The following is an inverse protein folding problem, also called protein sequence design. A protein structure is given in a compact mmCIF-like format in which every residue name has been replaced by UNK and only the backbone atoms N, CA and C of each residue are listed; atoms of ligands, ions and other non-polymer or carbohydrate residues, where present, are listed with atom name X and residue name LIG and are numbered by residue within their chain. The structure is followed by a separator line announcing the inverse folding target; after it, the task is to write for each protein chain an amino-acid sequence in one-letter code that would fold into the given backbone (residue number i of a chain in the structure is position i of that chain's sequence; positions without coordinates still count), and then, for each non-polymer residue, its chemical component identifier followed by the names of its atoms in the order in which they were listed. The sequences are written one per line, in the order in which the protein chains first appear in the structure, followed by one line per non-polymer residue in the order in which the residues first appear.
data_IF_114156533244
#
_entry.id   IF_114156533244
#
_cell.length_a   1.000
_cell.length_b   1.000
_cell.length_c   1.000
_cell.angle_alpha   90.00
_cell.angle_beta   90.00
_cell.angle_gamma   90.00
#
_symmetry.space_group_name_H-M   'P 1'
#
loop_
_entity.id
_entity.type
_entity.pdbx_description
1 polymer ?
#
# COMPACT_ATOMS: atom_id res chain seq x y z
N UNK A 1 16.20 -32.56 -1.93
CA UNK A 1 16.27 -31.66 -2.94
C UNK A 1 15.70 -30.16 -2.84
N UNK A 2 16.16 -29.32 -2.42
CA UNK A 2 15.38 -28.09 -2.25
C UNK A 2 15.26 -27.40 -3.50
N UNK A 3 14.42 -27.20 -4.91
CA UNK A 3 14.30 -26.31 -5.53
C UNK A 3 14.31 -24.90 -5.28
N UNK A 4 15.39 -24.19 -5.79
CA UNK A 4 15.67 -22.91 -5.87
C UNK A 4 14.51 -22.29 -6.66
N UNK A 5 14.19 -21.53 -5.98
CA UNK A 5 13.11 -20.72 -6.78
C UNK A 5 13.82 -19.45 -7.21
N UNK A 6 13.82 -19.41 -8.89
CA UNK A 6 14.12 -18.46 -8.97
C UNK A 6 13.25 -17.44 -9.18
N UNK A 7 13.74 -16.36 -8.15
CA UNK A 7 13.04 -15.28 -8.17
C UNK A 7 13.05 -13.99 -9.22
N UNK A 8 12.20 -13.19 -9.34
CA UNK A 8 11.81 -11.82 -10.56
C UNK A 8 13.00 -10.55 -10.58
N UNK A 9 13.62 -11.12 -9.12
CA UNK A 9 14.87 -9.75 -8.45
C UNK A 9 15.69 -9.82 -10.21
N UNK A 10 15.98 -10.44 -10.53
CA UNK A 10 17.43 -10.44 -11.85
C UNK A 10 16.56 -9.50 -13.21
N UNK A 11 14.92 -8.95 -13.61
CA UNK A 11 14.46 -8.75 -14.35
C UNK A 11 14.30 -7.84 -14.04
N UNK A 12 13.61 -6.90 -12.71
CA UNK A 12 13.74 -5.74 -11.98
C UNK A 12 14.81 -5.05 -12.05
N UNK A 13 16.07 -5.79 -11.79
CA UNK A 13 17.18 -4.99 -11.49
C UNK A 13 17.60 -4.35 -12.72
N UNK A 14 17.56 -5.29 -13.87
CA UNK A 14 17.91 -4.59 -15.28
C UNK A 14 16.36 -3.81 -15.90
N UNK A 15 15.12 -3.22 -14.85
CA UNK A 15 14.76 -1.97 -15.37
C UNK A 15 15.26 -1.27 -14.38
N UNK A 16 15.55 -1.41 -13.41
CA UNK A 16 16.25 0.02 -12.20
C UNK A 16 17.17 0.19 -12.33
N UNK A 17 17.98 -0.24 -13.10
CA UNK A 17 19.96 -0.03 -14.08
C UNK A 17 19.37 0.71 -15.04
N UNK A 18 18.26 1.11 -15.55
CA UNK A 18 18.62 1.98 -16.69
C UNK A 18 17.41 3.37 -16.25
N UNK A 19 17.09 3.54 -14.57
CA UNK A 19 16.57 4.68 -14.44
C UNK A 19 17.64 5.84 -13.56
N UNK A 20 18.95 5.30 -13.42
CA UNK A 20 19.87 5.75 -12.56
C UNK A 20 20.90 6.92 -13.85
N UNK A 21 20.58 7.55 -14.80
CA UNK A 21 22.11 8.47 -15.42
C UNK A 21 21.92 9.18 -14.55
N UNK A 22 23.41 9.25 -13.99
CA UNK A 22 23.50 10.41 -12.97
C UNK A 22 24.37 11.22 -14.19
N UNK A 23 23.55 12.65 -13.69
CA UNK A 23 24.46 13.86 -14.54
C UNK A 23 25.49 14.27 -13.27
N UNK A 24 26.71 14.01 -14.26
CA UNK A 24 27.53 14.62 -13.61
C UNK A 24 28.76 15.12 -14.74
N UNK A 25 28.22 16.81 -14.22
CA UNK A 25 28.76 17.95 -15.01
C UNK A 25 30.58 17.60 -14.55
N UNK A 26 31.43 17.40 -15.62
CA UNK A 26 32.97 17.70 -15.48
C UNK A 26 33.41 18.52 -17.07
N UNK A 27 33.44 19.58 -17.09
CA UNK A 27 34.16 20.51 -17.72
C UNK A 27 35.64 19.77 -17.78
N UNK A 28 36.13 20.07 -19.05
CA UNK A 28 37.46 20.11 -19.52
C UNK A 28 37.63 20.03 -21.04
N UNK A 29 37.89 20.98 -21.41
CA UNK A 29 38.68 21.65 -22.60
C UNK A 29 39.35 21.12 -23.15
N UNK A 30 39.95 20.46 -24.65
CA UNK A 30 41.00 20.12 -25.48
C UNK A 30 40.73 20.44 -26.47
N UNK A 31 41.45 21.37 -27.23
CA UNK A 31 41.02 20.73 -28.83
C UNK A 31 42.65 19.88 -29.50
N UNK A 32 42.10 19.02 -30.52
CA UNK A 32 43.06 18.78 -31.33
C UNK A 32 41.99 17.99 -32.37
N UNK A 33 43.05 18.58 -33.57
CA UNK A 33 42.39 18.01 -34.71
C UNK A 33 42.15 17.05 -35.57
N UNK A 34 40.98 16.56 -36.34
CA UNK A 34 40.78 15.85 -38.38
C UNK A 34 41.38 14.47 -38.06
N UNK A 35 40.25 13.71 -37.84
CA UNK A 35 41.07 12.42 -38.73
C UNK A 35 39.25 11.94 -38.97
N UNK A 36 38.99 12.33 -40.37
CA UNK A 36 37.71 11.25 -41.28
C UNK A 36 37.82 9.98 -41.15
N UNK A 37 37.02 9.12 -40.34
CA UNK A 37 36.62 7.65 -40.79
C UNK A 37 34.76 7.65 -40.44
N UNK A 38 34.34 7.68 -41.12
CA UNK A 38 33.15 7.32 -41.36
C UNK A 38 32.71 5.44 -40.85
N UNK A 39 32.51 5.41 -39.53
CA UNK A 39 31.69 4.09 -38.45
C UNK A 39 30.86 4.43 -38.30
N UNK A 40 29.35 3.80 -38.84
CA UNK A 40 27.98 4.15 -38.27
C UNK A 40 28.37 3.89 -36.74
N UNK A 41 27.71 5.05 -35.80
CA UNK A 41 27.22 4.61 -34.09
C UNK A 41 26.98 3.39 -34.15
N UNK A 42 27.01 2.98 -33.55
CA UNK A 42 25.96 1.65 -32.74
C UNK A 42 25.48 2.26 -31.61
N UNK A 43 24.43 2.83 -31.93
CA UNK A 43 23.61 3.54 -31.47
C UNK A 43 22.93 2.42 -29.85
N UNK A 44 23.40 2.33 -28.62
CA UNK A 44 23.60 1.39 -28.11
C UNK A 44 21.80 0.94 -27.89
N UNK A 45 21.24 -0.02 -28.47
CA UNK A 45 19.70 -1.01 -28.23
C UNK A 45 19.79 -1.18 -26.59
N UNK A 46 19.15 0.52 -26.00
CA UNK A 46 18.86 -0.48 -24.67
C UNK A 46 17.27 0.78 -24.42
N UNK A 47 16.80 1.26 -25.35
CA UNK A 47 15.33 1.97 -25.58
C UNK A 47 14.85 1.55 -26.44
N UNK A 48 13.56 0.77 -26.40
CA UNK A 48 12.73 0.23 -27.71
C UNK A 48 12.29 1.07 -28.97
N UNK A 49 12.80 0.38 -30.12
CA UNK A 49 12.21 0.97 -31.23
C UNK A 49 11.05 1.40 -31.17
N UNK A 50 11.74 2.34 -31.73
CA UNK A 50 10.33 3.68 -32.57
C UNK A 50 10.09 3.54 -33.78
N UNK A 51 8.73 2.75 -33.48
CA UNK A 51 8.02 2.22 -34.97
C UNK A 51 6.62 3.01 -35.09
N UNK A 52 6.45 3.54 -36.41
CA UNK A 52 4.90 3.40 -36.85
C UNK A 52 4.04 2.37 -37.27
N UNK A 53 3.26 2.23 -36.35
CA UNK A 53 2.12 0.69 -36.36
C UNK A 53 0.67 1.35 -36.82
N UNK A 54 -0.11 0.29 -37.37
CA UNK A 54 -1.46 0.60 -37.63
C UNK A 54 -2.43 0.27 -36.75
N UNK A 55 -3.46 1.38 -36.61
CA UNK A 55 -3.87 0.62 -34.95
C UNK A 55 -4.83 -0.74 -34.88
N UNK A 56 -5.27 -0.99 -36.25
CA UNK A 56 -5.92 -2.01 -36.27
C UNK A 56 -4.51 -3.79 -35.45
N UNK A 57 -3.46 -3.44 -35.63
CA UNK A 57 -2.78 -4.60 -35.19
C UNK A 57 -2.45 -4.23 -33.30
N UNK A 58 -3.06 -3.02 -33.35
CA UNK A 58 -2.68 -2.76 -31.33
C UNK A 58 -3.92 -3.02 -30.72
N UNK A 59 -4.02 -3.78 -29.79
CA UNK A 59 -5.17 -3.92 -28.71
C UNK A 59 -4.81 -3.41 -27.44
N UNK A 60 -5.91 -3.26 -26.72
CA UNK A 60 -5.95 -2.62 -25.72
C UNK A 60 -5.29 -3.49 -24.76
N UNK A 61 -4.57 -2.90 -23.28
CA UNK A 61 -3.72 -3.69 -22.19
C UNK A 61 -4.80 -4.34 -21.45
N UNK A 62 -4.72 -5.65 -20.80
CA UNK A 62 -5.59 -6.27 -20.89
C UNK A 62 -5.89 -5.72 -18.95
N UNK A 63 -5.00 -4.98 -18.31
CA UNK A 63 -4.29 -4.47 -17.03
C UNK A 63 -4.62 -2.78 -16.68
N UNK A 64 -5.68 -2.57 -17.64
CA UNK A 64 -5.78 -0.91 -17.36
C UNK A 64 -7.06 -0.62 -16.67
N UNK A 65 -6.22 -0.01 -15.90
CA UNK A 65 -7.79 0.41 -14.27
C UNK A 65 -8.70 1.39 -14.92
N UNK A 66 -8.76 2.10 -15.96
CA UNK A 66 -9.61 2.96 -16.09
C UNK A 66 -10.86 2.66 -16.97
N UNK A 67 -11.91 2.19 -16.66
CA UNK A 67 -13.11 1.90 -16.96
C UNK A 67 -13.84 2.32 -17.50
N UNK A 68 -14.29 3.79 -16.66
CA UNK A 68 -14.58 5.10 -17.06
C UNK A 68 -13.91 6.15 -18.23
N UNK A 69 -13.98 6.45 -18.95
CA UNK A 69 -13.00 7.69 -19.81
C UNK A 69 -14.27 8.86 -19.84
N UNK A 70 -14.51 9.79 -19.58
CA UNK A 70 -15.17 11.24 -20.19
C UNK A 70 -15.20 10.95 -21.38
N UNK A 71 -15.92 11.21 -21.87
CA UNK A 71 -16.20 11.17 -23.39
C UNK A 71 -15.82 12.22 -23.84
N UNK A 72 -16.14 13.86 -23.29
CA UNK A 72 -15.77 15.18 -23.81
C UNK A 72 -14.67 14.97 -23.60
N UNK A 73 -13.76 14.86 -22.58
CA UNK A 73 -11.98 14.97 -22.04
C UNK A 73 -11.46 13.87 -23.27
N UNK A 74 -12.09 12.68 -24.32
CA UNK A 74 -10.78 12.20 -25.03
C UNK A 74 -11.63 12.66 -26.27
N UNK A 75 -12.59 13.34 -26.76
CA UNK A 75 -13.10 13.94 -27.99
C UNK A 75 -11.73 15.69 -28.24
N UNK A 76 -11.45 16.29 -26.93
CA UNK A 76 -10.99 17.23 -26.88
C UNK A 76 -9.53 16.34 -27.29
N UNK A 77 -9.20 15.65 -26.62
CA UNK A 77 -7.78 14.94 -26.93
C UNK A 77 -7.43 14.61 -28.70
N UNK A 78 -8.69 14.26 -29.09
CA UNK A 78 -9.03 13.49 -30.82
C UNK A 78 -8.70 14.95 -31.26
N UNK A 79 -9.27 15.83 -31.07
CA UNK A 79 -9.70 17.20 -32.38
C UNK A 79 -7.92 17.31 -31.98
N UNK A 80 -6.85 17.44 -30.97
CA UNK A 80 -5.99 17.91 -30.31
C UNK A 80 -4.94 17.08 -31.76
N UNK A 81 -4.65 15.22 -31.50
CA UNK A 81 -4.38 15.03 -31.96
C UNK A 81 -4.43 14.96 -33.79
N UNK A 82 -5.63 14.86 -33.81
CA UNK A 82 -6.23 15.31 -35.55
C UNK A 82 -5.59 16.55 -35.89
N UNK A 83 -5.23 17.96 -35.04
CA UNK A 83 -5.01 18.71 -35.84
C UNK A 83 -2.80 18.80 -35.78
N UNK A 84 -2.48 18.01 -34.56
CA UNK A 84 -0.96 18.24 -34.63
C UNK A 84 -0.20 17.13 -34.88
N UNK A 85 -0.82 15.78 -35.14
CA UNK A 85 -0.51 14.39 -34.86
C UNK A 85 -0.57 13.70 -33.22
N UNK A 86 -0.34 12.76 -33.27
CA UNK A 86 0.31 12.29 -32.10
C UNK A 86 1.86 12.26 -31.65
N UNK A 87 2.29 13.08 -30.88
CA UNK A 87 3.00 14.06 -30.28
C UNK A 87 4.30 13.24 -29.05
N UNK A 88 3.48 12.06 -28.96
CA UNK A 88 4.11 11.87 -27.45
C UNK A 88 4.01 10.22 -28.00
N UNK A 89 4.94 8.91 -28.36
CA UNK A 89 4.63 7.83 -28.45
C UNK A 89 3.71 7.00 -27.42
N UNK A 90 2.86 5.48 -27.75
CA UNK A 90 2.67 4.97 -27.09
C UNK A 90 3.58 4.00 -26.69
N UNK A 91 3.49 3.01 -25.49
CA UNK A 91 4.35 2.20 -25.42
C UNK A 91 3.69 0.70 -25.76
N UNK A 92 4.10 -0.10 -26.62
CA UNK A 92 3.28 -1.55 -26.79
C UNK A 92 4.43 -2.68 -26.80
N UNK A 93 3.96 -3.73 -26.56
CA UNK A 93 4.74 -4.64 -26.73
C UNK A 93 4.21 -6.25 -27.82
N UNK A 94 4.55 -6.54 -28.17
CA UNK A 94 4.48 -7.78 -29.16
C UNK A 94 3.65 -8.72 -28.06
N UNK A 95 2.78 -9.49 -28.89
CA UNK A 95 2.15 -10.62 -28.34
C UNK A 95 2.77 -11.92 -28.54
N UNK A 96 3.12 -12.92 -27.26
CA UNK A 96 3.91 -13.96 -27.82
C UNK A 96 3.28 -14.80 -28.79
N UNK A 97 1.52 -14.72 -28.43
CA UNK A 97 0.89 -15.74 -29.39
C UNK A 97 0.51 -15.34 -30.95
N UNK A 98 1.21 -14.24 -31.37
CA UNK A 98 0.96 -13.66 -32.83
C UNK A 98 1.78 -12.59 -32.90
N UNK A 99 2.82 -12.80 -33.84
CA UNK A 99 3.82 -11.80 -33.91
C UNK A 99 3.84 -10.23 -34.68
N UNK A 100 2.17 -10.60 -35.15
CA UNK A 100 1.88 -9.44 -36.18
C UNK A 100 0.58 -8.32 -35.24
N UNK A 101 0.54 -8.67 -33.52
CA UNK A 101 -0.11 -8.15 -32.73
C UNK A 101 1.04 -7.47 -31.82
N UNK A 102 0.21 -6.69 -31.16
CA UNK A 102 0.91 -5.54 -30.42
C UNK A 102 -0.33 -5.19 -29.22
N UNK A 103 -0.08 -5.33 -28.00
CA UNK A 103 -0.83 -4.66 -26.62
C UNK A 103 -0.25 -3.86 -25.97
N UNK A 104 -0.96 -3.08 -25.85
CA UNK A 104 -0.39 -1.35 -25.00
C UNK A 104 0.00 -1.87 -23.69
N UNK A 105 1.20 -1.62 -23.38
CA UNK A 105 1.50 -1.26 -21.67
C UNK A 105 1.44 0.50 -21.11
N UNK A 106 1.93 1.44 -21.72
CA UNK A 106 1.08 2.81 -21.71
C UNK A 106 0.43 3.33 -22.90
N UNK A 107 -0.82 4.59 -22.56
CA UNK A 107 -0.88 5.40 -23.48
C UNK A 107 -2.25 5.37 -23.87
N UNK A 108 -3.16 4.35 -23.31
CA UNK A 108 -4.23 3.74 -24.44
C UNK A 108 -5.73 5.15 -24.18
N UNK A 109 -5.12 6.21 -23.14
CA UNK A 109 -6.19 7.48 -23.84
C UNK A 109 -5.69 7.72 -24.71
N UNK A 110 -4.30 8.11 -25.59
CA UNK A 110 -4.13 8.40 -26.74
C UNK A 110 -4.06 7.44 -27.97
N UNK A 111 -4.32 6.10 -27.78
CA UNK A 111 -4.50 5.38 -28.79
C UNK A 111 -6.20 4.88 -29.02
N UNK A 112 -7.22 5.11 -27.96
CA UNK A 112 -8.82 5.49 -28.19
C UNK A 112 -8.64 6.96 -28.66
N UNK A 113 -8.22 8.26 -28.07
CA UNK A 113 -7.98 9.20 -28.97
C UNK A 113 -7.90 9.96 -30.44
N UNK A 114 -6.62 8.47 -30.96
CA UNK A 114 -6.22 8.31 -32.24
C UNK A 114 -7.43 7.06 -33.20
N UNK A 115 -7.87 6.52 -33.05
CA UNK A 115 -8.62 6.14 -33.46
C UNK A 115 -10.10 6.85 -33.63
N UNK A 116 -10.09 7.79 -32.63
CA UNK A 116 -11.92 8.55 -32.93
C UNK A 116 -11.07 9.63 -33.66
N UNK A 117 -10.23 10.57 -34.06
CA UNK A 117 -8.87 11.42 -34.87
C UNK A 117 -9.35 10.45 -36.45
N UNK A 118 -9.16 9.28 -36.06
CA UNK A 118 -9.57 8.81 -37.37
C UNK A 118 -7.93 8.61 -38.52
N UNK A 119 -6.78 8.00 -37.53
CA UNK A 119 -5.84 8.35 -37.97
C UNK A 119 -5.44 6.40 -38.50
N UNK A 120 -4.86 6.01 -39.57
CA UNK A 120 -4.27 5.11 -39.79
C UNK A 120 -3.45 4.21 -39.08
N UNK A 121 -2.33 5.10 -38.68
CA UNK A 121 -0.80 4.75 -37.76
C UNK A 121 -0.54 5.64 -36.90
N UNK A 122 0.00 4.97 -36.11
CA UNK A 122 0.58 5.99 -34.77
C UNK A 122 2.24 5.27 -34.35
N UNK A 123 2.77 6.70 -34.14
CA UNK A 123 3.77 6.61 -33.65
C UNK A 123 4.20 5.70 -32.25
N UNK A 124 4.87 4.53 -32.06
CA UNK A 124 5.08 3.63 -30.75
C UNK A 124 6.39 3.28 -30.59
N UNK A 125 6.11 2.58 -29.25
CA UNK A 125 7.97 2.31 -28.59
C UNK A 125 7.58 0.47 -28.40
N UNK A 126 8.29 -0.10 -29.57
CA UNK A 126 7.84 -0.86 -29.20
C UNK A 126 9.46 -1.70 -27.89
N UNK A 127 8.46 -2.18 -26.91
CA UNK A 127 9.33 -3.04 -26.04
C UNK A 127 9.05 -4.52 -26.12
N UNK A 128 10.41 -5.15 -25.69
CA UNK A 128 10.04 -7.05 -26.34
C UNK A 128 10.45 -7.17 -24.62
N UNK A 129 9.26 -7.07 -23.85
CA UNK A 129 9.47 -7.38 -22.44
C UNK A 129 8.26 -8.25 -22.12
N UNK A 130 8.52 -9.66 -21.37
CA UNK A 130 7.86 -10.76 -20.70
C UNK A 130 6.29 -10.08 -20.21
N UNK A 131 5.77 -10.70 -20.41
CA UNK A 131 4.38 -10.73 -19.98
C UNK A 131 4.53 -10.04 -18.32
N UNK A 132 5.01 -10.58 -17.51
CA UNK A 132 5.03 -10.24 -16.18
C UNK A 132 5.85 -9.02 -15.80
N UNK A 133 6.55 -8.70 -17.04
CA UNK A 133 7.65 -7.36 -17.00
C UNK A 133 6.60 -5.86 -17.24
N UNK A 134 5.85 -6.50 -18.40
CA UNK A 134 4.91 -5.19 -19.27
C UNK A 134 3.94 -4.99 -18.16
N UNK A 135 3.23 -6.18 -17.13
CA UNK A 135 2.05 -5.67 -15.84
C UNK A 135 2.61 -5.33 -14.86
N UNK A 136 4.03 -5.39 -14.45
CA UNK A 136 4.92 -4.33 -13.38
C UNK A 136 5.18 -2.55 -14.16
N UNK A 137 5.03 -2.59 -15.36
CA UNK A 137 5.59 -1.61 -15.65
C UNK A 137 4.26 -0.29 -15.77
N UNK A 138 3.36 -1.29 -16.65
CA UNK A 138 2.11 -0.49 -16.36
C UNK A 138 1.18 0.05 -15.03
N UNK A 139 1.73 -1.33 -13.93
CA UNK A 139 1.20 -0.92 -12.59
C UNK A 139 1.93 0.45 -11.74
N UNK A 140 3.39 0.28 -12.27
CA UNK A 140 4.16 1.50 -11.98
C UNK A 140 3.55 2.68 -12.15
N UNK A 141 3.83 2.59 -13.76
CA UNK A 141 3.08 3.99 -14.32
C UNK A 141 2.15 4.66 -13.84
N UNK A 142 0.91 3.73 -13.49
CA UNK A 142 -0.05 4.09 -12.71
C UNK A 142 -0.39 4.89 -11.78
N UNK A 143 0.65 3.95 -10.63
CA UNK A 143 0.87 4.55 -9.06
C UNK A 143 1.72 5.66 -9.33
N UNK A 144 2.59 6.30 -10.53
CA UNK A 144 3.21 7.09 -10.68
C UNK A 144 2.33 8.70 -11.01
N UNK A 145 1.69 8.37 -11.37
CA UNK A 145 0.56 9.31 -11.02
C UNK A 145 0.16 10.00 -10.31
N UNK A 146 0.03 11.52 -10.21
CA UNK A 146 0.21 12.83 -8.98
C UNK A 146 -1.87 12.98 -8.57
N UNK A 147 -2.32 11.88 -9.30
CA UNK A 147 -3.55 11.94 -8.83
C UNK A 147 -4.53 10.91 -7.82
N UNK A 148 -3.76 10.27 -7.50
CA UNK A 148 -4.13 9.06 -6.96
C UNK A 148 -4.81 9.13 -5.38
N UNK A 149 -5.62 9.03 -5.05
CA UNK A 149 -6.46 8.75 -3.67
C UNK A 149 -5.32 7.86 -2.81
N UNK A 150 -5.04 8.21 -1.59
CA UNK A 150 -4.42 7.94 -0.72
C UNK A 150 -4.86 5.71 -0.64
N UNK A 151 -5.66 5.73 -0.83
CA UNK A 151 -6.71 4.46 -0.98
C UNK A 151 -6.18 3.49 -2.88
N UNK A 152 -6.54 3.95 -3.45
CA UNK A 152 -5.93 3.70 -4.98
C UNK A 152 -4.57 3.34 -4.66
N UNK A 153 -3.39 3.95 -4.08
CA UNK A 153 -2.86 3.89 -4.52
C UNK A 153 -1.87 2.75 -3.22
N UNK A 154 -2.44 2.61 -2.19
CA UNK A 154 -2.32 1.56 -1.37
C UNK A 154 -2.60 0.07 -1.89
N UNK A 155 -4.05 -0.01 -2.47
CA UNK A 155 -4.38 -1.06 -3.33
C UNK A 155 -3.69 -1.52 -4.79
N UNK A 156 -3.22 -0.42 -5.21
CA UNK A 156 -2.14 -0.95 -6.29
C UNK A 156 -0.74 -1.15 -6.01
N UNK A 157 -0.34 -0.60 -4.66
CA UNK A 157 1.16 -0.78 -4.13
C UNK A 157 1.11 -2.24 -3.70
N UNK A 158 -0.02 -2.62 -2.81
CA UNK A 158 -0.40 -4.08 -2.42
C UNK A 158 -0.25 -5.36 -3.67
N UNK A 159 -0.98 -4.49 -4.76
CA UNK A 159 -1.50 -5.35 -6.18
C UNK A 159 0.29 -5.66 -6.84
N UNK A 160 0.78 -4.81 -6.45
CA UNK A 160 2.56 -4.64 -6.81
C UNK A 160 3.27 -6.04 -6.28
N UNK A 161 2.82 -5.52 -4.86
CA UNK A 161 3.79 -6.43 -4.19
C UNK A 161 3.27 -8.21 -3.86
N UNK A 162 1.84 -8.34 -4.42
CA UNK A 162 1.54 -9.64 -3.91
C UNK A 162 1.66 -10.36 -5.69
N UNK A 163 1.69 -9.55 -6.55
CA UNK A 163 1.49 -10.43 -8.25
C UNK A 163 3.05 -10.74 -8.25
N UNK A 164 3.99 -9.89 -7.75
CA UNK A 164 5.35 -10.02 -8.05
C UNK A 164 6.13 -10.89 -6.77
N UNK A 165 5.36 -10.96 -6.10
CA UNK A 165 5.79 -11.15 -4.51
C UNK A 165 7.06 -10.23 -4.12
N UNK A 166 7.35 -8.83 -4.22
CA UNK A 166 8.51 -8.03 -3.64
C UNK A 166 8.12 -7.74 -2.54
N UNK A 167 9.72 -7.31 -1.97
CA UNK A 167 9.62 -6.90 -0.56
C UNK A 167 8.84 -5.17 -0.60
N UNK A 168 8.78 -4.82 0.45
CA UNK A 168 8.44 -3.16 0.59
C UNK A 168 9.44 -2.56 0.07
N UNK A 169 10.94 -3.22 0.36
CA UNK A 169 12.06 -1.84 0.11
C UNK A 169 11.99 -2.11 -1.54
N UNK A 170 11.89 -3.25 -2.49
CA UNK A 170 11.52 -3.83 -3.58
C UNK A 170 10.42 -2.57 -4.92
N UNK A 171 9.44 -2.97 -3.99
CA UNK A 171 8.22 -2.27 -4.45
C UNK A 171 8.91 -0.10 -3.87
N UNK A 172 9.53 0.01 -3.08
CA UNK A 172 9.68 1.72 -2.78
C UNK A 172 10.58 1.74 -3.84
N UNK A 173 11.42 0.76 -4.37
CA UNK A 173 12.78 1.18 -5.07
C UNK A 173 12.19 1.22 -6.85
N UNK A 174 10.99 1.01 -7.22
CA UNK A 174 10.32 0.39 -8.42
C UNK A 174 9.64 1.45 -8.77
N UNK A 175 9.02 2.08 -7.69
CA UNK A 175 7.88 3.46 -7.67
C UNK A 175 8.17 4.90 -7.23
N UNK A 176 9.81 4.85 -6.95
CA UNK A 176 10.70 5.88 -6.79
C UNK A 176 10.54 6.53 -5.24
N UNK A 177 9.89 5.79 -4.51
CA UNK A 177 9.07 6.48 -2.76
C UNK A 177 10.02 5.80 -1.98
N UNK A 178 9.94 6.37 -0.94
CA UNK A 178 10.42 5.99 0.22
C UNK A 178 9.82 4.51 1.00
N UNK A 179 10.91 3.57 1.61
CA UNK A 179 10.39 2.18 2.72
C UNK A 179 8.96 2.53 3.62
N UNK A 180 9.58 3.76 4.24
CA UNK A 180 8.64 4.22 5.37
C UNK A 180 7.01 4.26 4.31
N UNK A 181 7.35 5.51 3.15
CA UNK A 181 5.84 5.98 2.34
C UNK A 181 5.24 4.63 2.74
N UNK A 182 5.84 3.45 1.89
CA UNK A 182 5.10 2.62 1.23
C UNK A 182 4.67 1.30 2.64
N UNK A 183 5.73 1.11 3.63
CA UNK A 183 4.71 0.98 4.64
C UNK A 183 3.44 1.58 5.27
N UNK A 184 3.50 2.38 5.04
CA UNK A 184 2.47 3.57 5.90
C UNK A 184 1.08 3.05 4.85
N UNK A 185 1.21 3.10 3.40
CA UNK A 185 0.18 2.95 2.74
C UNK A 185 -0.30 1.53 2.82
N UNK A 186 0.84 0.58 2.61
CA UNK A 186 0.64 -0.77 2.54
C UNK A 186 -0.33 -1.23 4.00
N UNK A 187 -0.34 -0.36 4.98
CA UNK A 187 -1.22 -0.57 6.64
C UNK A 187 -2.39 0.48 6.37
N UNK A 188 -2.90 0.88 5.24
CA UNK A 188 -4.61 1.40 4.86
C UNK A 188 -5.16 -0.06 4.41
N UNK A 189 -4.18 -1.29 4.08
CA UNK A 189 -5.32 -1.74 4.09
C UNK A 189 -6.38 -2.57 4.95
N UNK A 190 -5.42 -2.72 6.12
CA UNK A 190 -6.01 -3.23 7.48
C UNK A 190 -7.21 -2.50 8.23
N UNK A 191 -7.51 -0.78 7.53
CA UNK A 191 -8.39 -0.56 7.94
C UNK A 191 -9.75 -1.37 7.42
N UNK A 192 -10.94 -0.84 8.75
CA UNK A 192 -12.29 -1.43 8.41
C UNK A 192 -12.90 -1.13 7.13
N UNK A 193 -13.63 -1.68 6.16
CA UNK A 193 -14.50 -1.15 4.96
C UNK A 193 -15.15 0.28 5.38
N UNK A 194 -15.68 0.54 6.33
CA UNK A 194 -16.10 1.68 6.64
C UNK A 194 -15.02 3.36 6.61
N UNK A 195 -14.61 2.57 7.35
CA UNK A 195 -13.12 3.56 7.07
C UNK A 195 -12.36 4.08 6.25
N UNK A 196 -12.34 3.13 5.51
CA UNK A 196 -11.74 2.75 3.96
C UNK A 196 -12.70 4.08 3.20
N UNK A 197 -14.14 3.70 3.28
CA UNK A 197 -14.60 4.50 2.44
C UNK A 197 -14.95 5.77 2.56
N UNK A 198 -14.52 6.04 3.98
CA UNK A 198 -14.73 7.97 4.56
C UNK A 198 -12.98 8.42 3.78
N UNK A 199 -11.92 7.92 3.72
CA UNK A 199 -10.66 7.94 3.13
C UNK A 199 -10.60 8.22 1.87
N UNK A 200 -11.77 6.89 0.83
CA UNK A 200 -11.44 7.53 -0.27
C UNK A 200 -12.67 8.85 -0.95
N UNK A 201 -13.81 8.96 0.17
CA UNK A 201 -14.47 10.33 0.12
C UNK A 201 -14.00 11.25 0.39
N UNK A 202 -12.14 11.37 1.34
CA UNK A 202 -11.73 12.33 1.67
C UNK A 202 -12.83 12.92 2.65
N UNK A 203 -13.49 12.14 3.50
CA UNK A 203 -14.46 12.59 4.82
C UNK A 203 -12.79 12.61 5.80
N UNK A 204 -11.91 11.88 5.92
CA UNK A 204 -11.01 11.42 6.58
C UNK A 204 -9.50 11.83 6.10
N UNK A 205 -8.33 12.17 6.44
CA UNK A 205 -7.03 12.68 5.55
C UNK A 205 -6.25 11.46 6.06
N UNK A 206 -5.35 11.11 5.10
CA UNK A 206 -4.16 9.71 5.18
C UNK A 206 -3.70 9.79 6.70
N UNK A 207 -3.80 11.09 7.61
CA UNK A 207 -3.35 11.20 9.07
C UNK A 207 -4.20 10.29 10.24
N UNK A 208 -5.84 10.90 9.80
CA UNK A 208 -6.47 10.36 10.55
C UNK A 208 -6.60 9.34 10.59
N UNK A 209 -6.39 8.55 9.35
CA UNK A 209 -6.97 7.23 8.61
C UNK A 209 -5.60 6.02 9.66
N UNK A 210 -4.21 7.52 9.44
CA UNK A 210 -3.16 5.86 10.26
C UNK A 210 -3.21 6.00 11.82
N UNK A 211 -3.74 6.74 12.62
CA UNK A 211 -3.90 7.17 13.65
C UNK A 211 -4.79 5.95 13.94
N UNK A 212 -5.96 6.21 13.48
CA UNK A 212 -7.26 5.00 13.43
C UNK A 212 -6.50 3.47 13.50
N UNK A 213 -5.65 2.79 12.91
CA UNK A 213 -5.27 2.04 12.68
C UNK A 213 -4.61 1.20 13.86
N UNK A 214 -4.35 2.24 14.89
CA UNK A 214 -4.08 1.70 16.95
C UNK A 214 -5.17 1.13 17.50
N UNK A 215 -6.49 0.94 16.59
CA UNK A 215 -7.91 0.42 16.87
C UNK A 215 -8.37 -0.93 15.98
N UNK A 216 -8.94 -1.63 16.65
CA UNK A 216 -9.21 -2.34 15.92
C UNK A 216 -10.81 -3.17 15.74
N UNK A 217 -11.49 -3.58 14.68
CA UNK A 217 -12.75 -4.02 14.94
C UNK A 217 -14.05 -2.60 14.84
N UNK A 218 -14.81 -2.82 15.77
CA UNK A 218 -16.13 -2.49 16.03
C UNK A 218 -15.22 -0.67 16.90
N UNK A 219 -14.20 -0.57 17.65
CA UNK A 219 -13.76 0.25 17.92
C UNK A 219 -13.35 1.31 17.35
N UNK A 220 -12.80 0.82 16.00
CA UNK A 220 -11.99 1.84 15.15
C UNK A 220 -13.32 2.53 14.25
N UNK A 221 -14.14 1.85 13.70
CA UNK A 221 -15.21 2.44 12.91
C UNK A 221 -16.09 3.58 13.75
N UNK A 222 -16.64 2.96 15.15
CA UNK A 222 -16.87 4.12 16.23
C UNK A 222 -16.17 5.30 16.53
N UNK A 223 -14.91 5.18 16.45
CA UNK A 223 -13.73 6.17 16.78
C UNK A 223 -13.62 7.08 15.19
N UNK A 224 -13.63 6.58 13.76
CA UNK A 224 -13.79 7.21 12.91
C UNK A 224 -15.37 8.22 12.06
N UNK A 225 -16.31 7.57 13.27
CA UNK A 225 -17.56 8.31 12.46
C UNK A 225 -17.70 9.37 14.13
N UNK A 226 -16.85 9.47 15.18
CA UNK A 226 -16.90 10.17 15.77
C UNK A 226 -15.43 11.20 15.30
N UNK A 227 -14.94 11.39 14.44
CA UNK A 227 -13.61 12.05 13.97
C UNK A 227 -14.44 12.60 13.12
N UNK A 228 -15.11 12.23 11.87
CA UNK A 228 -16.06 12.84 11.05
C UNK A 228 -16.87 13.64 11.60
N UNK A 229 -17.71 12.99 12.50
CA UNK A 229 -19.19 14.21 13.29
C UNK A 229 -18.41 15.36 14.14
N UNK A 230 -17.29 15.43 14.56
CA UNK A 230 -16.69 16.35 15.11
C UNK A 230 -15.83 16.81 14.80
N UNK A 231 -15.42 16.59 13.13
CA UNK A 231 -14.24 17.29 12.44
C UNK A 231 -12.90 17.41 13.16
N UNK A 232 -12.64 16.03 14.10
CA UNK A 232 -10.88 16.23 15.02
C UNK A 232 -10.08 16.63 13.99
N UNK A 233 -9.18 16.99 14.48
CA UNK A 233 -7.78 17.26 13.89
C UNK A 233 -7.22 16.20 13.74
N UNK A 234 -5.77 15.67 12.76
CA UNK A 234 -5.26 14.00 13.31
C UNK A 234 -4.54 14.02 14.61
N UNK A 235 -4.04 15.36 15.03
CA UNK A 235 -3.85 15.19 16.95
C UNK A 235 -4.79 14.56 17.80
N UNK A 236 -5.94 15.22 17.67
CA UNK A 236 -6.85 15.35 18.41
C UNK A 236 -7.33 13.49 18.31
N UNK A 237 -7.34 13.04 16.96
CA UNK A 237 -7.70 11.86 16.72
C UNK A 237 -6.49 10.52 17.53
N UNK A 238 -5.39 11.29 17.20
CA UNK A 238 -4.44 10.27 18.26
C UNK A 238 -4.69 10.64 19.57
N UNK A 239 -4.94 11.27 19.82
CA UNK A 239 -5.07 11.31 21.03
C UNK A 239 -6.32 10.45 21.98
N UNK A 240 -7.26 10.58 20.96
CA UNK A 240 -8.54 9.78 20.67
C UNK A 240 -8.22 8.13 21.50
N UNK A 241 -7.88 7.87 20.23
CA UNK A 241 -6.97 6.76 20.07
C UNK A 241 -5.75 6.22 21.36
N UNK A 242 -4.79 6.83 21.93
CA UNK A 242 -4.05 6.58 22.77
C UNK A 242 -5.63 6.60 24.13
N UNK A 243 -6.15 7.34 23.95
CA UNK A 243 -7.20 7.11 25.44
C UNK A 243 -7.88 6.26 25.34
N UNK A 244 -8.47 5.64 24.33
CA UNK A 244 -9.29 3.73 24.37
C UNK A 244 -8.06 3.11 24.30
N UNK A 245 -6.86 3.11 24.08
CA UNK A 245 -5.82 2.12 24.33
C UNK A 245 -5.87 1.97 25.71
N UNK A 246 -5.54 3.32 26.30
CA UNK A 246 -5.42 3.02 27.86
C UNK A 246 -6.28 2.59 28.47
N UNK A 247 -7.90 3.01 28.32
CA UNK A 247 -8.91 2.30 28.70
C UNK A 247 -9.11 0.95 28.37
N UNK A 248 -8.38 0.54 27.44
CA UNK A 248 -8.85 -1.26 27.28
C UNK A 248 -7.63 -1.67 28.63
N UNK A 249 -6.36 -1.41 27.89
CA UNK A 249 -5.18 -1.77 29.02
C UNK A 249 -5.67 -1.62 30.66
N UNK A 250 -6.40 -0.48 30.79
CA UNK A 250 -6.46 -0.36 32.03
C UNK A 250 -7.93 -1.39 32.68
N UNK A 251 -8.59 -1.82 31.92
CA UNK A 251 -9.73 -2.93 31.94
C UNK A 251 -8.79 -4.34 32.11
N UNK A 252 -9.05 -4.42 33.82
CA UNK A 252 -8.52 -5.87 34.15
C UNK A 252 -9.32 -7.37 33.14
N UNK A 253 -8.03 -7.60 32.72
CA UNK A 253 -8.48 -8.89 31.75
C UNK A 253 -9.56 -9.77 32.29
N UNK A 254 -10.85 -9.56 31.50
CA UNK A 254 -12.17 -9.83 31.71
C UNK A 254 -11.96 -11.13 32.59
N UNK A 255 -12.59 -11.09 34.00
CA UNK A 255 -12.18 -12.12 34.92
C UNK A 255 -11.95 -13.71 34.67
N UNK A 256 -11.47 -14.13 34.26
CA UNK A 256 -10.77 -15.48 34.19
C UNK A 256 -12.67 -16.12 34.68
N UNK A 257 -12.44 -17.29 34.25
CA UNK A 257 -13.99 -18.06 34.41
C UNK A 257 -13.37 -18.39 35.90
N UNK A 258 -14.41 -17.83 36.84
CA UNK A 258 -13.81 -18.81 38.35
C UNK A 258 -13.99 -19.48 38.43
N UNK A 259 -13.29 -20.28 38.94
CA UNK A 259 -13.64 -21.61 38.82
C UNK A 259 -14.34 -21.91 39.91
N UNK A 260 -15.17 -22.51 39.83
CA UNK A 260 -16.51 -22.52 41.36
C UNK A 260 -15.99 -22.94 42.23
N UNK A 261 -14.49 -23.82 42.57
CA UNK A 261 -14.02 -24.05 43.75
C UNK A 261 -13.72 -23.03 44.45
N UNK A 262 -12.73 -21.86 43.64
CA UNK A 262 -11.95 -20.62 43.95
C UNK A 262 -13.48 -20.27 44.69
N UNK A 263 -14.55 -19.36 43.91
CA UNK A 263 -15.56 -18.66 44.48
C UNK A 263 -16.13 -19.30 46.37
N UNK A 264 -16.04 -20.48 46.02
CA UNK A 264 -16.76 -21.42 47.45
C UNK A 264 -15.40 -21.10 48.44
N UNK A 265 -14.18 -21.19 47.94
CA UNK A 265 -12.92 -20.85 48.84
C UNK A 265 -12.95 -19.29 49.40
N UNK A 266 -13.06 -18.54 48.51
CA UNK A 266 -13.51 -16.92 48.91
C UNK A 266 -14.46 -16.77 49.65
N UNK A 267 -15.59 -17.39 49.13
CA UNK A 267 -16.84 -17.10 50.47
C UNK A 267 -16.56 -17.75 51.57
N UNK A 268 -16.08 -18.84 52.44
CA UNK A 268 -15.69 -19.15 53.22
C UNK A 268 -14.16 -18.65 53.92
N UNK A 269 -13.50 -17.96 53.29
CA UNK A 269 -12.53 -17.50 53.60
C UNK A 269 -13.39 -16.18 54.09
N UNK A 270 -14.44 -15.44 53.26
CA UNK A 270 -14.84 -14.18 53.82
C UNK A 270 -15.57 -14.36 54.80
N UNK A 271 -16.17 -15.17 55.10
CA UNK A 271 -17.59 -15.85 56.29
C UNK A 271 -16.25 -16.10 57.93
N UNK A 272 -15.43 -16.51 57.52
CA UNK A 272 -14.70 -16.92 59.01
C UNK A 272 -14.22 -15.46 58.91
N UNK A 273 -13.29 -14.51 57.96
CA UNK A 273 -12.33 -13.25 58.62
C UNK A 273 -13.06 -12.12 58.52
N UNK A 274 -14.42 -12.12 58.45
CA UNK A 274 -15.58 -11.29 58.38
C UNK A 274 -15.03 -9.95 57.41
N UNK A 275 -14.26 -10.15 56.44
CA UNK A 275 -13.20 -9.06 55.28
C UNK A 275 -13.56 -9.90 53.83
N UNK A 276 -14.12 -8.98 52.91
CA UNK A 276 -13.40 -9.57 51.47
C UNK A 276 -12.61 -9.65 51.00
N UNK A 277 -12.44 -11.13 50.56
CA UNK A 277 -11.26 -12.30 50.28
C UNK A 277 -11.61 -12.42 48.66
N UNK A 278 -10.57 -11.82 47.82
CA UNK A 278 -9.99 -12.43 46.35
C UNK A 278 -8.60 -13.51 46.47
N UNK A 279 -9.21 -14.38 45.75
CA UNK A 279 -8.08 -14.99 44.75
C UNK A 279 -8.04 -15.24 43.50
N UNK A 280 -6.57 -14.84 43.68
CA UNK A 280 -6.16 -15.16 42.22
C UNK A 280 -5.10 -16.21 41.94
N UNK A 281 -5.15 -17.21 40.50
CA UNK A 281 -4.12 -18.19 40.70
C UNK A 281 -3.59 -18.18 39.47
N UNK A 282 -2.46 -19.15 38.67
CA UNK A 282 -2.67 -19.22 37.33
C UNK A 282 -2.58 -20.78 37.55
N UNK A 283 -2.55 -21.42 36.04
CA UNK A 283 -2.88 -22.97 36.05
C UNK A 283 -1.75 -24.05 36.33
N UNK A 284 -0.74 -23.57 37.09
CA UNK A 284 0.27 -24.00 37.95
C UNK A 284 0.06 -24.22 39.32
N UNK A 285 -1.15 -23.59 39.58
CA UNK A 285 -1.52 -23.50 41.16
C UNK A 285 -0.82 -22.46 41.68
N UNK A 286 0.33 -21.76 41.14
CA UNK A 286 0.57 -20.49 41.97
C UNK A 286 -0.54 -19.05 42.05
N UNK A 287 -0.50 -18.81 43.47
CA UNK A 287 -1.69 -17.49 43.43
C UNK A 287 -1.34 -16.46 44.22
N UNK A 288 -2.25 -15.32 44.23
CA UNK A 288 -1.99 -14.48 45.24
C UNK A 288 -3.53 -13.81 46.12
N UNK A 289 -3.28 -14.36 47.19
CA UNK A 289 -4.64 -14.06 48.39
C UNK A 289 -4.46 -12.47 48.62
N UNK A 290 -5.56 -11.53 48.04
CA UNK A 290 -6.20 -10.60 48.75
C UNK A 290 -7.05 -10.43 50.01
N UNK A 291 -6.98 -9.67 51.07
CA UNK A 291 -8.13 -9.37 51.88
C UNK A 291 -8.09 -8.01 52.23
N UNK A 292 -9.10 -7.53 51.37
CA UNK A 292 -9.73 -5.91 51.96
C UNK A 292 -10.58 -5.49 53.47
N UNK A 293 -9.72 -4.78 53.89
CA UNK A 293 -9.99 -4.24 55.12
C UNK A 293 -10.46 -2.76 55.20
N UNK A 294 -11.14 -2.29 55.90
CA UNK A 294 -11.88 -0.55 56.00
C UNK A 294 -11.36 0.21 57.09
N UNK A 295 -10.44 -0.74 58.18
CA UNK A 295 -10.34 -0.29 59.56
C UNK A 295 -9.00 -1.13 60.04
N UNK A 296 -8.12 -0.58 60.52
CA UNK A 296 -6.92 -1.06 61.68
C UNK A 296 -7.51 -1.89 62.27
N UNK A 297 -8.81 -1.48 63.38
CA UNK A 297 -9.50 -2.85 64.25
C UNK A 297 -9.98 -4.04 63.46
N UNK A 298 -9.75 -3.87 62.24
CA UNK A 298 -10.56 -5.10 61.25
C UNK A 298 -9.68 -6.06 60.86
N UNK A 299 -8.97 -5.05 60.49
CA UNK A 299 -7.25 -5.66 60.83
C UNK A 299 -6.61 -6.79 61.54
N UNK A 300 -6.60 -6.48 62.68
CA UNK A 300 -6.62 -7.07 64.08
C UNK A 300 -7.33 -8.04 63.86
N UNK A 301 -8.81 -7.97 63.96
CA UNK A 301 -9.86 -9.03 63.80
C UNK A 301 -8.99 -10.20 62.91
N UNK A 302 -8.50 -9.92 61.77
CA UNK A 302 -8.48 -10.48 60.60
C UNK A 302 -7.22 -11.75 61.07
N UNK A 303 -6.34 -10.98 61.65
CA UNK A 303 -5.11 -11.36 62.03
C UNK A 303 -5.17 -12.24 63.46
N UNK A 304 -6.18 -12.49 63.92
CA UNK A 304 -6.68 -13.34 65.21
C UNK A 304 -7.33 -14.13 64.74
N UNK A 305 -7.60 -14.45 63.97
CA UNK A 305 -8.25 -15.60 62.78
C UNK A 305 -7.28 -16.45 62.13
N UNK A 306 -6.18 -16.07 61.75
CA UNK A 306 -5.50 -16.34 61.10
C UNK A 306 -4.09 -17.63 61.74
N UNK A 307 -4.40 -17.47 62.92
CA UNK A 307 -3.65 -18.14 64.13
C UNK A 307 -3.35 -20.06 63.66
#
# INVERSE_FOLDING_TARGET
MTKRKRGLGRGLDALLAGSHGSMSVAEETTLAEAGDDSQPVVVSQRDGELTELPLDVIQPGQYQPRRAMEPEALEELAESIKAQGLMQPIVVRRLSSDDQRYEIIAGERRWRASRVAGLSSIPVLVRDVPDEAAIAMALIENIQRENLNPMEEAIALHRLQQEFELTQLEVAQAVGKNRTTIANLLRLMKLNPDVKTLLENGDIEMGHARALLGLEGQSQSDAAAHVVAKALTVRQTEALVRAHEQKQAAQPAAKAVSDPDVERLERLLGERLGAAVSISHNAKGKGKLVINYTSLDELDGILSHIK
#
